data_IF_728722314379
#
_entry.id   IF_728722314379
#
_cell.length_a   1.000
_cell.length_b   1.000
_cell.length_c   1.000
_cell.angle_alpha   90.00
_cell.angle_beta   90.00
_cell.angle_gamma   90.00
#
_symmetry.space_group_name_H-M   'P 1'
#
loop_
_entity.id
_entity.type
_entity.pdbx_description
1 polymer ?
#
# COMPACT_ATOMS: atom_id res chain seq x y z
N UNK A 1 -2.58 17.73 7.49
CA UNK A 1 -2.57 17.15 6.58
C UNK A 1 -1.91 17.44 5.32
N UNK A 2 -0.78 17.22 5.16
CA UNK A 2 -0.27 17.45 4.07
C UNK A 2 -0.69 16.95 2.34
N UNK A 3 -0.21 18.01 1.23
CA UNK A 3 -1.01 17.38 -0.04
C UNK A 3 -1.00 16.27 -0.52
N UNK A 4 0.19 15.17 -0.23
CA UNK A 4 0.57 14.39 -0.38
C UNK A 4 -0.36 12.98 0.65
N UNK A 5 -0.48 13.57 1.80
CA UNK A 5 -1.29 12.77 2.62
C UNK A 5 -2.85 12.56 2.93
N UNK A 6 -3.50 13.87 2.09
CA UNK A 6 -4.55 13.93 1.31
C UNK A 6 -4.69 12.94 0.28
N UNK A 7 -3.42 13.18 -1.08
CA UNK A 7 -3.76 12.06 -2.32
C UNK A 7 -3.85 10.69 -1.70
N UNK A 8 -3.00 10.28 -1.09
CA UNK A 8 -3.17 8.70 -0.57
C UNK A 8 -3.95 8.20 0.21
N UNK A 9 -5.45 8.94 0.55
CA UNK A 9 -6.49 8.55 1.17
C UNK A 9 -7.13 7.84 0.42
N UNK A 10 -7.83 6.55 0.78
CA UNK A 10 -8.40 5.65 -0.12
C UNK A 10 -7.74 4.52 -0.02
N UNK A 11 -8.25 3.96 -0.93
CA UNK A 11 -7.69 2.12 -1.64
C UNK A 11 -7.36 2.10 -2.63
N UNK A 12 -6.46 1.66 -2.80
CA UNK A 12 -5.24 0.89 -3.57
C UNK A 12 -4.45 0.28 -4.02
N UNK A 13 -4.97 -0.45 -5.09
CA UNK A 13 -4.87 -1.76 -5.87
C UNK A 13 -4.00 -2.14 -6.69
N UNK A 14 -3.00 -3.32 -6.53
CA UNK A 14 -2.20 -4.07 -7.28
C UNK A 14 -2.10 -5.27 -7.85
N UNK A 15 -2.74 -5.24 -9.21
CA UNK A 15 -2.38 -6.95 -10.34
C UNK A 15 -1.14 -6.72 -10.93
N UNK A 16 -0.72 -8.12 -10.56
CA UNK A 16 0.70 -8.34 -11.29
C UNK A 16 0.04 -9.43 -12.43
N UNK A 17 -0.15 -8.92 -13.56
CA UNK A 17 -0.72 -9.94 -14.94
C UNK A 17 -0.19 -10.99 -15.05
N UNK A 18 1.42 -10.63 -14.46
CA UNK A 18 2.76 -11.67 -15.24
C UNK A 18 2.49 -13.20 -14.70
N UNK A 19 1.85 -12.90 -13.66
CA UNK A 19 1.41 -14.72 -12.92
C UNK A 19 0.15 -15.31 -13.40
N UNK A 20 -0.38 -14.58 -13.97
CA UNK A 20 -2.11 -14.76 -14.49
C UNK A 20 -1.86 -15.82 -15.65
N UNK A 21 -0.39 -15.32 -16.46
CA UNK A 21 -0.42 -16.84 -17.86
C UNK A 21 0.49 -17.50 -17.55
N UNK A 22 0.59 -17.87 -16.21
CA UNK A 22 1.62 -19.26 -15.97
C UNK A 22 0.76 -20.42 -15.55
N UNK A 23 0.27 -21.60 -16.53
CA UNK A 23 -0.40 -22.25 -15.63
C UNK A 23 -0.31 -23.10 -14.20
N UNK A 24 -0.80 -22.82 -13.16
CA UNK A 24 -0.05 -23.10 -12.12
C UNK A 24 0.02 -22.01 -10.77
N UNK A 25 0.32 -20.57 -11.54
CA UNK A 25 0.72 -19.62 -10.50
C UNK A 25 -0.56 -18.65 -10.22
N UNK A 26 -0.85 -18.78 -8.89
CA UNK A 26 -2.25 -18.01 -8.89
C UNK A 26 -1.79 -16.44 -8.63
N UNK A 27 -2.26 -15.80 -9.35
CA UNK A 27 -2.10 -14.31 -9.38
C UNK A 27 -1.92 -13.43 -7.93
N UNK A 28 -1.31 -12.29 -7.91
CA UNK A 28 -0.91 -11.59 -6.56
C UNK A 28 -1.83 -10.40 -6.73
N UNK A 29 -2.47 -10.33 -5.68
CA UNK A 29 -2.91 -9.27 -5.33
C UNK A 29 -2.95 -8.26 -4.30
N UNK A 30 -2.77 -7.36 -4.53
CA UNK A 30 -2.03 -6.60 -3.20
C UNK A 30 -3.16 -5.54 -2.87
N UNK A 31 -3.38 -4.86 -2.03
CA UNK A 31 -4.12 -3.65 -1.34
C UNK A 31 -3.94 -2.93 -0.44
N UNK A 32 -3.46 -1.63 -1.12
CA UNK A 32 -3.45 -0.74 0.23
C UNK A 32 -4.61 -0.09 0.94
N UNK A 33 -5.07 0.24 2.01
CA UNK A 33 -5.91 1.54 2.66
C UNK A 33 -5.38 2.59 3.44
N UNK A 34 -5.45 3.53 2.79
CA UNK A 34 -5.05 4.35 4.11
C UNK A 34 -6.50 5.68 4.28
N UNK A 35 -6.14 6.31 5.42
CA UNK A 35 -7.93 6.74 6.62
C UNK A 35 -7.60 7.23 7.50
N UNK A 36 -7.59 8.25 7.98
CA UNK A 36 -7.37 9.54 9.07
C UNK A 36 -6.67 8.62 10.04
N UNK A 37 -5.12 8.53 9.32
CA UNK A 37 -4.32 7.82 10.50
C UNK A 37 -4.31 6.11 10.70
N UNK A 38 -5.30 5.64 9.59
CA UNK A 38 -5.21 3.71 10.16
C UNK A 38 -4.83 3.28 8.58
N UNK A 39 -4.25 2.37 8.24
CA UNK A 39 -3.61 1.41 6.83
C UNK A 39 -4.24 0.15 7.39
N UNK A 40 -5.09 -0.12 6.20
CA UNK A 40 -5.04 -1.43 5.94
C UNK A 40 -3.88 -1.95 4.85
N UNK A 41 -3.58 -3.38 4.77
CA UNK A 41 -2.84 -3.87 3.86
C UNK A 41 -3.44 -5.43 3.86
N UNK A 42 -3.81 -5.83 2.44
CA UNK A 42 -3.99 -7.19 2.28
C UNK A 42 -3.41 -7.61 0.98
N UNK A 43 -2.89 -8.91 1.10
CA UNK A 43 -2.02 -9.83 0.01
C UNK A 43 -3.09 -11.17 -0.02
N UNK A 44 -3.05 -11.03 -1.29
CA UNK A 44 -4.22 -12.20 -1.84
C UNK A 44 -3.29 -13.40 -2.78
N UNK A 45 -3.74 -14.59 -2.83
CA UNK A 45 -4.07 -15.74 -3.84
C UNK A 45 -2.51 -16.34 -4.58
N UNK A 46 -1.72 -15.91 -3.93
CA UNK A 46 -0.33 -16.74 -4.20
C UNK A 46 0.51 -17.05 -2.89
N UNK A 47 -0.52 -18.10 -2.25
CA UNK A 47 -0.27 -18.93 -1.06
C UNK A 47 -0.01 -17.76 0.00
N UNK A 48 -0.53 -16.57 0.17
CA UNK A 48 -0.57 -15.48 0.84
C UNK A 48 -2.18 -15.09 0.81
N UNK A 49 -2.41 -15.41 1.79
CA UNK A 49 -3.52 -14.87 2.66
C UNK A 49 -4.05 -13.92 4.20
N UNK A 50 -3.34 -12.98 3.93
CA UNK A 50 -3.00 -12.06 4.85
C UNK A 50 -3.13 -10.79 4.73
N UNK A 51 -3.94 -10.48 5.90
CA UNK A 51 -4.44 -8.63 6.73
C UNK A 51 -3.41 -8.09 7.42
N UNK A 52 -3.07 -7.13 7.07
CA UNK A 52 -2.90 -6.19 8.50
C UNK A 52 -3.07 -4.64 8.47
N UNK A 53 -3.14 -4.40 9.47
CA UNK A 53 -3.94 -3.56 9.47
C UNK A 53 -3.04 -2.71 10.94
N UNK A 54 -3.00 -1.49 11.14
CA UNK A 54 -2.63 -0.47 11.93
C UNK A 54 -2.61 1.02 12.30
N UNK A 55 -1.55 1.49 12.37
CA UNK A 55 -1.54 3.36 12.33
C UNK A 55 -0.66 3.48 11.54
N UNK A 56 -1.00 5.05 11.35
CA UNK A 56 0.38 5.39 10.52
C UNK A 56 0.66 7.00 10.57
N UNK A 57 1.47 7.66 10.87
CA UNK A 57 1.89 8.82 10.47
C UNK A 57 3.22 9.31 10.24
N UNK A 58 2.55 10.49 9.42
CA UNK A 58 3.56 11.43 8.21
C UNK A 58 5.04 11.48 9.24
N UNK A 59 6.31 10.90 8.15
CA UNK A 59 7.41 11.46 8.85
C UNK A 59 8.20 12.18 7.95
N UNK A 60 8.02 12.06 6.78
CA UNK A 60 8.36 13.12 5.69
C UNK A 60 7.54 13.31 4.29
N UNK A 61 6.81 14.22 3.94
CA UNK A 61 6.29 14.87 2.46
C UNK A 61 6.98 15.71 1.39
N UNK A 62 7.91 15.48 0.21
CA UNK A 62 8.33 16.12 -0.64
C UNK A 62 8.26 15.88 -1.37
N UNK A 63 7.73 17.13 -2.42
CA UNK A 63 7.45 16.55 -3.92
C UNK A 63 6.35 15.30 -4.34
N UNK A 64 7.12 14.52 -5.05
CA UNK A 64 6.02 13.35 -5.17
C UNK A 64 6.06 12.09 -4.44
N UNK A 65 6.79 12.55 -3.31
CA UNK A 65 7.23 11.56 -2.24
C UNK A 65 6.50 11.81 -0.75
N UNK A 66 5.81 10.76 -0.13
CA UNK A 66 5.44 10.54 1.24
C UNK A 66 6.28 9.27 1.92
N UNK A 67 6.69 9.60 3.08
CA UNK A 67 6.79 8.44 4.09
C UNK A 67 6.15 8.62 5.21
N UNK A 68 5.95 7.55 5.62
CA UNK A 68 4.69 7.23 6.92
C UNK A 68 5.71 6.09 7.79
N UNK A 69 5.74 6.27 9.03
CA UNK A 69 5.66 5.07 10.03
C UNK A 69 4.70 4.45 10.31
N UNK A 70 4.09 2.91 10.14
CA UNK A 70 3.40 1.88 10.14
C UNK A 70 3.30 2.05 12.10
N UNK A 71 2.84 1.71 12.51
CA UNK A 71 2.71 1.45 13.81
C UNK A 71 1.63 0.67 14.55
N UNK A 72 1.89 -0.04 15.96
CA UNK A 72 0.41 -0.84 16.45
C UNK A 72 0.01 -1.79 15.50
N UNK A 73 0.90 -2.63 14.42
CA UNK A 73 0.14 -3.55 13.26
C UNK A 73 -0.80 -4.94 14.13
N UNK A 74 -1.01 -5.31 13.30
CA UNK A 74 -2.00 -6.03 13.64
C UNK A 74 -1.88 -7.15 12.12
N UNK A 75 -1.40 -8.73 12.26
CA UNK A 75 -1.53 -9.05 11.48
C UNK A 75 -0.18 -10.12 11.25
N UNK A 76 -0.25 -11.95 10.74
CA UNK A 76 0.94 -12.13 10.21
C UNK A 76 2.05 -11.49 9.24
N UNK A 77 1.62 -10.92 8.60
CA UNK A 77 3.06 -10.39 7.63
C UNK A 77 3.65 -9.21 8.08
N UNK A 78 4.03 -8.50 9.01
CA UNK A 78 4.13 -7.18 10.06
C UNK A 78 4.66 -7.96 11.46
N UNK A 79 5.69 -8.83 11.47
CA UNK A 79 6.31 -9.38 13.06
C UNK A 79 6.70 -7.68 13.32
N UNK A 80 7.04 -7.04 13.00
CA UNK A 80 7.91 -5.39 13.67
C UNK A 80 6.70 -4.61 13.44
N UNK A 81 6.72 -3.64 15.03
CA UNK A 81 6.46 -2.66 15.21
C UNK A 81 7.23 -1.15 14.15
N UNK A 82 6.87 -0.20 14.08
CA UNK A 82 7.46 1.01 13.68
C UNK A 82 8.05 1.09 12.20
N UNK A 83 7.47 0.17 11.51
CA UNK A 83 7.57 0.20 9.72
C UNK A 83 7.75 1.26 9.23
N UNK A 84 8.99 1.92 8.31
CA UNK A 84 8.55 3.17 7.44
C UNK A 84 8.58 2.53 6.38
N UNK A 85 7.60 3.36 5.75
CA UNK A 85 6.61 2.81 4.30
C UNK A 85 7.14 4.37 3.62
N UNK A 86 8.33 4.49 2.39
CA UNK A 86 8.19 5.47 1.50
C UNK A 86 7.11 4.75 0.30
N UNK A 87 6.29 6.18 -0.14
CA UNK A 87 5.57 5.94 -0.94
C UNK A 87 5.84 7.00 -2.11
N UNK A 88 5.83 6.15 -3.60
CA UNK A 88 6.03 7.88 -4.37
C UNK A 88 4.64 7.62 -5.14
N UNK A 89 4.40 8.97 -5.76
CA UNK A 89 3.00 9.76 -5.94
C UNK A 89 2.99 10.14 -7.46
N UNK A 90 2.50 9.37 -8.63
CA UNK A 90 2.29 9.96 -9.67
C UNK A 90 0.64 10.60 -9.55
N UNK A 91 0.65 11.67 -9.33
CA UNK A 91 -0.64 12.38 -10.05
C UNK A 91 -1.39 12.59 -10.92
N UNK A 92 -0.45 12.59 -12.36
CA UNK A 92 -0.94 12.05 -13.44
C UNK A 92 -2.15 11.32 -14.13
N UNK A 93 -1.28 10.15 -13.32
CA UNK A 93 -1.84 8.59 -13.39
C UNK A 93 -3.03 8.22 -12.69
N UNK A 94 -2.99 8.85 -11.35
CA UNK A 94 -3.59 8.64 -10.24
C UNK A 94 -3.49 7.41 -9.41
N UNK A 95 -1.95 7.29 -9.33
CA UNK A 95 -1.24 6.15 -8.62
C UNK A 95 -0.25 6.18 -7.99
N UNK A 96 -0.20 5.28 -6.84
CA UNK A 96 1.11 5.07 -5.70
C UNK A 96 1.89 4.08 -5.89
N UNK A 97 2.79 4.45 -5.47
CA UNK A 97 3.71 3.13 -5.40
C UNK A 97 4.93 2.95 -4.28
N UNK A 98 4.28 2.26 -3.04
CA UNK A 98 4.81 1.58 -2.21
C UNK A 98 6.18 1.03 -2.21
N UNK A 99 7.01 1.10 -1.58
CA UNK A 99 8.32 0.56 -2.02
C UNK A 99 9.49 0.75 -2.90
N UNK A 100 8.66 1.65 -3.62
CA UNK A 100 9.45 1.91 -5.26
C UNK A 100 8.65 0.02 -5.99
N UNK A 101 8.24 -0.27 -5.32
CA UNK A 101 7.30 -1.64 -6.42
C UNK A 101 5.84 -1.07 -6.99
N UNK A 102 5.33 -1.68 -7.79
CA UNK A 102 4.65 -1.37 -9.23
C UNK A 102 3.26 -0.38 -8.75
N UNK A 103 2.89 0.16 -9.48
CA UNK A 103 2.09 1.58 -9.81
C UNK A 103 0.46 0.81 -9.34
N UNK A 104 -0.01 1.08 -7.63
CA UNK A 104 -1.22 0.74 -7.52
C UNK A 104 -2.13 1.58 -7.54
N UNK A 105 -3.14 1.24 -8.22
CA UNK A 105 -4.29 2.28 -8.74
C UNK A 105 -5.31 2.44 -7.62
N UNK A 106 -6.13 3.51 -7.68
CA UNK A 106 -7.06 3.96 -6.70
C UNK A 106 -8.38 3.11 -7.40
N UNK A 107 -9.24 2.11 -6.16
CA UNK A 107 -9.98 1.58 -6.37
C UNK A 107 -11.12 2.35 -5.57
N UNK A 108 -10.96 3.11 -4.42
CA UNK A 108 -11.95 3.63 -3.71
C UNK A 108 -11.55 5.06 -3.30
N UNK A 109 -11.99 6.42 -3.27
CA UNK A 109 -11.31 7.63 -2.62
C UNK A 109 -11.92 7.49 -0.94
#
# INVERSE_FOLDING_TARGET
>A
MSENEKFIQGTWYYFDEHLGSIVGESELIIQWGFGNGVFTYNACCFNIDETVTGRYEVLESTEDTIKLRLFNTRGSAFNYDNIELPITIDRQNDTISPYGGGSFIRSSP
#
